data_IF_626154777458
#
_entry.id   IF_626154777458
#
_cell.length_a   1.000
_cell.length_b   1.000
_cell.length_c   1.000
_cell.angle_alpha   90.00
_cell.angle_beta   90.00
_cell.angle_gamma   90.00
#
_symmetry.space_group_name_H-M   'P 1'
#
loop_
_entity.id
_entity.type
_entity.pdbx_description
1 polymer ?
#
# COMPACT_ATOMS: atom_id res chain seq x y z
N UNK A 1 14.54 -21.70 17.00
CA UNK A 1 13.62 -20.82 16.53
C UNK A 1 12.50 -20.89 17.33
N UNK A 2 12.72 -19.89 17.98
CA UNK A 2 11.10 -19.68 19.18
C UNK A 2 9.82 -19.57 18.31
N UNK A 3 9.34 -19.94 18.55
CA UNK A 3 7.57 -20.15 17.86
C UNK A 3 7.04 -19.24 19.12
N UNK A 4 7.14 -17.83 18.24
CA UNK A 4 5.75 -17.01 18.93
C UNK A 4 4.44 -16.82 19.12
N UNK A 5 3.96 -17.37 20.32
CA UNK A 5 2.45 -17.07 20.05
C UNK A 5 1.41 -16.50 20.70
N UNK A 6 0.51 -16.16 21.07
CA UNK A 6 -0.50 -14.88 21.56
C UNK A 6 -0.27 -14.73 22.81
N UNK A 7 0.32 -15.86 23.76
CA UNK A 7 0.07 -15.83 24.83
C UNK A 7 1.38 -15.35 25.11
N UNK A 8 2.35 -15.67 24.56
CA UNK A 8 3.97 -14.53 24.48
C UNK A 8 3.75 -13.10 24.63
N UNK A 9 2.80 -12.93 23.53
CA UNK A 9 3.08 -11.37 22.97
C UNK A 9 2.01 -10.45 24.13
N UNK A 10 0.74 -11.43 24.26
CA UNK A 10 0.23 -11.07 25.75
C UNK A 10 0.85 -10.76 27.19
N UNK A 11 1.92 -11.61 27.45
CA UNK A 11 2.60 -11.08 28.67
C UNK A 11 3.91 -10.63 28.44
N UNK A 12 4.19 -10.28 27.58
CA UNK A 12 5.40 -8.89 26.74
C UNK A 12 4.36 -7.33 27.26
N UNK A 13 3.06 -7.37 26.56
CA UNK A 13 2.07 -6.55 26.77
C UNK A 13 1.85 -5.88 28.37
N UNK A 14 1.60 -6.97 29.03
CA UNK A 14 1.73 -6.21 30.25
C UNK A 14 2.69 -6.61 31.19
N UNK A 15 3.79 -6.24 30.40
CA UNK A 15 5.20 -5.83 31.31
C UNK A 15 5.17 -4.25 30.75
N UNK A 16 4.36 -3.77 29.67
CA UNK A 16 4.68 -2.25 29.27
C UNK A 16 4.37 -1.25 30.33
N UNK A 17 4.64 -0.07 30.73
CA UNK A 17 4.05 0.78 31.14
C UNK A 17 3.06 1.22 30.49
N UNK A 18 1.51 1.75 31.61
CA UNK A 18 0.38 2.61 31.39
C UNK A 18 0.72 3.50 30.40
N UNK A 19 1.96 4.66 30.82
CA UNK A 19 1.89 5.40 29.70
C UNK A 19 2.56 5.07 28.33
N UNK A 20 3.45 4.02 28.51
CA UNK A 20 3.44 3.51 26.73
C UNK A 20 2.45 2.93 26.33
N UNK A 21 1.37 2.84 26.66
CA UNK A 21 0.25 1.52 26.16
C UNK A 21 -0.03 2.75 24.91
N UNK A 22 -0.38 3.96 24.71
CA UNK A 22 -1.10 4.35 23.74
C UNK A 22 0.04 4.46 22.42
N UNK A 23 1.59 3.87 22.62
CA UNK A 23 1.99 4.59 21.86
C UNK A 23 2.62 3.04 21.23
N UNK A 24 2.40 1.88 21.90
CA UNK A 24 1.81 0.28 21.56
C UNK A 24 0.77 -0.21 20.95
N UNK A 25 -0.58 1.05 21.24
CA UNK A 25 -1.49 0.25 20.28
C UNK A 25 -1.65 1.05 19.36
N UNK A 26 -1.27 1.97 18.89
CA UNK A 26 -0.76 2.73 17.38
C UNK A 26 0.14 1.97 16.71
N UNK A 27 1.13 1.23 17.34
CA UNK A 27 1.98 -0.12 16.66
C UNK A 27 1.32 -1.15 16.50
N UNK A 28 0.42 -1.71 17.18
CA UNK A 28 -0.20 -2.94 16.77
C UNK A 28 -1.20 -2.37 15.83
N UNK A 29 -1.88 -1.35 15.76
CA UNK A 29 -3.09 -1.13 15.25
C UNK A 29 -3.01 -0.62 13.53
N UNK A 30 -1.26 -0.32 13.56
CA UNK A 30 -0.96 -0.04 12.13
C UNK A 30 -0.87 -1.93 11.27
N UNK A 31 0.50 -2.06 12.13
CA UNK A 31 0.52 -3.70 12.24
C UNK A 31 -0.56 -4.49 11.40
N UNK A 32 -1.54 -4.70 12.44
CA UNK A 32 -3.02 -5.09 11.85
C UNK A 32 -3.65 -4.86 10.52
N UNK A 33 -3.78 -3.68 10.63
CA UNK A 33 -4.39 -3.02 9.22
C UNK A 33 -3.72 -3.45 7.82
N UNK A 34 -2.15 -3.10 8.32
CA UNK A 34 -1.34 -3.55 7.06
C UNK A 34 -1.50 -4.51 6.26
N UNK A 35 -1.51 -5.56 7.23
CA UNK A 35 -1.57 -6.88 7.09
C UNK A 35 -3.29 -7.05 5.62
N UNK A 36 -3.93 -6.72 6.28
CA UNK A 36 -5.30 -6.59 5.26
C UNK A 36 -5.59 -5.87 4.54
N UNK A 37 -4.76 -4.56 4.39
CA UNK A 37 -4.29 -4.16 2.75
C UNK A 37 -3.67 -4.73 1.64
N UNK A 38 -2.26 -5.65 2.56
CA UNK A 38 -1.45 -6.14 1.76
C UNK A 38 -2.10 -7.56 0.97
N UNK A 39 -3.07 -8.16 1.82
CA UNK A 39 -3.99 -8.72 1.50
C UNK A 39 -5.23 -8.80 -0.14
N UNK A 40 -5.10 -7.28 -0.24
CA UNK A 40 -5.96 -6.57 -1.15
C UNK A 40 -5.85 -6.49 -2.99
N UNK A 41 -4.19 -6.31 -2.71
CA UNK A 41 -3.61 -5.69 -4.40
C UNK A 41 -2.47 -6.08 -4.78
N UNK A 42 -2.47 -7.10 -5.84
CA UNK A 42 -1.24 -7.32 -6.52
C UNK A 42 -1.30 -6.54 -6.71
N UNK A 43 0.06 -6.09 -7.33
CA UNK A 43 0.86 -5.04 -8.50
C UNK A 43 0.38 -4.88 -9.43
N UNK A 44 -0.61 -5.90 -10.00
CA UNK A 44 -1.27 -5.55 -11.28
C UNK A 44 -3.28 -4.58 -10.73
N UNK A 45 -3.35 -4.87 -9.86
CA UNK A 45 -4.54 -3.90 -8.82
C UNK A 45 -4.01 -2.75 -9.28
N UNK A 46 -2.77 -2.14 -8.16
CA UNK A 46 -2.49 -1.20 -8.46
C UNK A 46 -2.06 -0.52 -9.97
N UNK A 47 -1.22 -1.37 -10.92
CA UNK A 47 -0.90 -1.02 -12.25
C UNK A 47 -2.84 -0.60 -13.11
N UNK A 48 -3.41 -1.67 -12.65
CA UNK A 48 -4.57 -0.78 -13.38
C UNK A 48 -5.40 0.25 -13.12
N UNK A 49 -5.15 0.68 -11.70
CA UNK A 49 -5.59 2.19 -11.59
C UNK A 49 -4.92 3.17 -12.29
N UNK A 50 -3.77 2.74 -12.54
CA UNK A 50 -3.37 3.62 -13.87
C UNK A 50 -3.82 3.27 -15.14
N UNK A 51 -5.15 4.12 -14.89
CA UNK A 51 -5.59 4.31 -16.79
C UNK A 51 -5.07 5.24 -17.56
N UNK A 52 -4.07 5.34 -18.59
CA UNK A 52 -3.80 6.12 -19.37
C UNK A 52 -5.13 6.68 -20.07
N UNK A 53 -5.65 7.68 -20.15
CA UNK A 53 -6.94 8.40 -20.93
C UNK A 53 -5.74 9.32 -22.08
N UNK A 54 -5.54 8.77 -23.35
CA UNK A 54 -5.27 9.29 -24.46
C UNK A 54 -6.04 8.55 -25.54
N UNK A 55 -5.74 8.92 -26.83
CA UNK A 55 -6.20 8.91 -28.43
C UNK A 55 -5.70 7.39 -28.17
N UNK A 56 -6.52 6.79 -29.04
CA UNK A 56 -6.61 5.59 -29.85
C UNK A 56 -5.06 5.29 -30.56
N UNK A 57 -4.74 6.38 -30.77
CA UNK A 57 -3.43 6.54 -31.51
C UNK A 57 -2.37 7.11 -30.82
N UNK A 58 -2.62 6.78 -29.38
CA UNK A 58 -1.14 7.27 -28.66
C UNK A 58 -0.06 6.92 -28.58
N UNK A 59 -0.43 5.18 -28.60
CA UNK A 59 0.80 4.56 -28.67
C UNK A 59 1.86 4.66 -29.71
N UNK A 60 0.97 5.08 -30.85
CA UNK A 60 1.05 4.67 -31.71
C UNK A 60 2.38 6.09 -32.33
N UNK A 61 1.96 7.05 -32.13
CA UNK A 61 2.03 8.66 -32.56
C UNK A 61 2.61 9.53 -31.19
N UNK A 62 3.36 8.61 -30.18
CA UNK A 62 3.64 9.36 -29.30
C UNK A 62 4.46 10.36 -29.15
N UNK A 63 5.23 10.29 -30.28
CA UNK A 63 6.60 11.34 -30.56
C UNK A 63 5.83 12.44 -31.34
N UNK A 64 4.53 12.40 -31.85
CA UNK A 64 4.02 13.57 -32.24
C UNK A 64 3.03 14.21 -31.17
N UNK A 65 2.77 14.04 -30.54
CA UNK A 65 2.09 14.32 -29.12
C UNK A 65 3.19 15.40 -27.92
N UNK A 66 4.06 14.64 -28.22
CA UNK A 66 5.42 15.43 -27.42
C UNK A 66 5.89 16.57 -28.27
N UNK A 67 5.90 16.68 -29.41
CA UNK A 67 6.45 17.30 -30.45
C UNK A 67 5.50 18.32 -30.44
N UNK A 68 4.07 18.43 -29.60
CA UNK A 68 3.25 19.63 -30.28
C UNK A 68 2.66 19.55 -31.74
N UNK A 69 2.73 18.65 -32.19
CA UNK A 69 2.24 18.77 -33.87
C UNK A 69 0.91 17.89 -34.12
N UNK A 70 0.79 16.96 -32.67
CA UNK A 70 -0.51 16.04 -32.64
C UNK A 70 -1.12 17.07 -31.16
N UNK A 71 -2.32 17.46 -31.78
CA UNK A 71 -3.24 17.83 -30.42
C UNK A 71 -4.39 17.02 -29.83
N UNK A 72 -4.36 16.74 -28.98
CA UNK A 72 -5.78 16.04 -28.30
C UNK A 72 -6.72 16.83 -28.56
N UNK A 73 -8.28 16.68 -29.51
CA UNK A 73 -9.33 17.90 -29.76
C UNK A 73 -10.37 17.28 -28.73
#
# INVERSE_FOLDING_TARGET
>A
MVMVTKEIIKSEIERVPEERLEELYEIVKVYSRTQTENNGGSLFSKLRKISIDGPEDFSENLDLYLSGEKTIG
#
